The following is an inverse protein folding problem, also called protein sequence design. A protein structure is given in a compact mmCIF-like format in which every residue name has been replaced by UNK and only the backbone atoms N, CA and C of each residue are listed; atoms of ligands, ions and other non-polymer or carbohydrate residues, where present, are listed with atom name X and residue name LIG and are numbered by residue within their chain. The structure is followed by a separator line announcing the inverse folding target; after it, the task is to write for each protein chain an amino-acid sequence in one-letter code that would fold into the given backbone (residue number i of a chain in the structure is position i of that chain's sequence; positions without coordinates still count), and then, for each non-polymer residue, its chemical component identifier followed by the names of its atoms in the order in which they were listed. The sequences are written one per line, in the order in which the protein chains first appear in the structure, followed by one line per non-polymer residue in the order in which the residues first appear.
data_IF_971049320734
#
_entry.id   IF_971049320734
#
_cell.length_a   1.000
_cell.length_b   1.000
_cell.length_c   1.000
_cell.angle_alpha   90.00
_cell.angle_beta   90.00
_cell.angle_gamma   90.00
#
_symmetry.space_group_name_H-M   'P 1'
#
loop_
_entity.id
_entity.type
_entity.pdbx_description
1 polymer ?
#
# COMPACT_ATOMS: atom_id res chain seq x y z
N UNK A 1 0.40 -8.23 -16.72
CA UNK A 1 -0.01 -6.95 -16.36
C UNK A 1 1.00 -6.34 -14.94
N UNK A 2 1.67 -5.47 -14.73
CA UNK A 2 2.48 -5.46 -13.75
C UNK A 2 2.10 -4.66 -12.55
N UNK A 3 1.87 -5.22 -11.42
CA UNK A 3 1.69 -4.61 -10.21
C UNK A 3 2.09 -3.26 -10.21
N UNK A 4 3.20 -3.00 -10.96
CA UNK A 4 3.73 -1.56 -10.59
C UNK A 4 3.31 -0.68 -12.05
N UNK A 5 2.02 -1.24 -12.48
CA UNK A 5 1.39 -0.28 -13.35
C UNK A 5 0.32 0.53 -12.74
N UNK A 6 -0.08 0.01 -11.24
CA UNK A 6 -0.67 0.48 -10.43
C UNK A 6 -0.54 1.24 -9.45
N UNK A 7 0.47 1.48 -8.61
CA UNK A 7 1.62 2.12 -7.68
C UNK A 7 3.12 2.15 -8.37
N UNK A 8 3.39 3.54 -7.85
CA UNK A 8 4.94 3.86 -8.18
C UNK A 8 5.61 3.22 -6.62
N UNK A 9 6.82 2.52 -6.86
CA UNK A 9 7.81 2.26 -5.44
C UNK A 9 7.89 3.67 -4.77
N UNK A 10 8.01 3.19 -3.33
CA UNK A 10 7.82 4.47 -2.35
C UNK A 10 6.42 5.06 -2.24
N UNK A 11 5.52 4.36 -3.37
CA UNK A 11 4.52 5.23 -2.98
C UNK A 11 3.62 4.18 -1.60
N UNK A 12 2.86 5.28 -0.51
CA UNK A 12 2.29 4.57 0.14
C UNK A 12 0.69 3.98 -0.43
N UNK A 13 0.72 2.37 -0.44
CA UNK A 13 -0.40 1.61 -1.36
C UNK A 13 -1.10 1.06 -0.03
N UNK A 14 -2.23 0.96 0.04
CA UNK A 14 -3.67 0.21 0.31
C UNK A 14 -3.83 -1.08 -0.37
N UNK A 15 -3.69 -2.45 -0.21
CA UNK A 15 -4.25 -3.49 -0.85
C UNK A 15 -4.23 -4.39 0.36
N UNK A 16 -5.51 -5.58 -0.47
CA UNK A 16 -6.09 -6.65 0.18
C UNK A 16 -5.20 -7.86 -0.24
N UNK A 17 -4.52 -9.18 0.09
CA UNK A 17 -3.66 -10.44 -0.32
C UNK A 17 -4.95 -10.55 -0.67
N UNK A 18 -4.98 -12.12 -1.27
CA UNK A 18 -6.36 -13.34 -1.51
C UNK A 18 -6.36 -13.72 -0.26
N UNK A 19 -7.71 -13.78 0.30
CA UNK A 19 -8.02 -14.65 1.35
C UNK A 19 -7.49 -15.97 1.68
N UNK A 20 -6.68 -16.42 1.25
CA UNK A 20 -5.94 -17.86 1.39
C UNK A 20 -4.40 -17.52 1.77
N UNK A 21 -4.18 -15.93 2.16
CA UNK A 21 -2.55 -15.46 2.39
C UNK A 21 -2.93 -15.68 4.16
N UNK A 22 -4.29 -14.74 4.53
CA UNK A 22 -4.51 -14.56 5.73
C UNK A 22 -3.47 -15.49 6.93
N UNK A 23 -3.63 -16.51 6.78
CA UNK A 23 -3.19 -17.62 7.95
C UNK A 23 -1.71 -17.17 8.18
N UNK A 24 -0.75 -16.64 7.05
CA UNK A 24 0.33 -16.16 7.48
C UNK A 24 1.05 -15.08 7.19
N UNK A 25 0.45 -14.33 6.90
CA UNK A 25 0.61 -12.51 6.60
C UNK A 25 -0.90 -11.81 6.74
N UNK A 26 -0.50 -10.85 7.59
CA UNK A 26 -1.96 -9.95 7.37
C UNK A 26 -2.76 -9.72 6.14
N UNK A 27 -4.11 -10.11 6.14
CA UNK A 27 -5.09 -9.72 5.27
C UNK A 27 -5.05 -8.82 4.48
N UNK A 28 -5.06 -7.74 4.74
CA UNK A 28 -4.62 -6.48 4.90
C UNK A 28 -3.68 -5.30 4.98
N UNK A 29 -2.85 -5.16 3.94
CA UNK A 29 -2.10 -3.76 4.30
C UNK A 29 -2.90 -2.69 4.22
N UNK A 30 -2.88 -1.99 5.32
CA UNK A 30 -2.82 -0.53 5.35
C UNK A 30 -2.07 0.49 4.92
N UNK A 31 -1.92 1.53 4.23
CA UNK A 31 -0.87 2.42 3.98
C UNK A 31 0.61 2.13 4.59
N UNK A 32 1.11 0.45 3.77
CA UNK A 32 2.24 0.30 3.38
C UNK A 32 2.98 0.76 2.62
N UNK A 33 4.10 1.32 2.34
CA UNK A 33 4.78 2.05 1.44
C UNK A 33 5.84 0.41 1.04
N UNK A 34 5.46 0.86 -0.38
CA UNK A 34 6.41 -0.41 -1.22
C UNK A 34 7.90 0.06 -0.97
N UNK A 35 9.03 -0.53 -0.80
CA UNK A 35 10.26 -0.03 -0.43
C UNK A 35 10.77 -0.56 -1.92
N UNK A 36 10.58 -2.04 -1.96
CA UNK A 36 11.52 -2.50 -3.26
C UNK A 36 10.79 -3.63 -3.63
N UNK A 37 11.09 -4.02 -5.28
CA UNK A 37 10.56 -5.25 -6.26
C UNK A 37 11.59 -5.91 -6.24
N UNK A 38 11.87 -7.13 -6.08
CA UNK A 38 13.11 -7.76 -5.79
C UNK A 38 12.80 -9.50 -6.25
N UNK A 39 13.76 -9.62 -6.91
CA UNK A 39 14.12 -11.18 -7.55
C UNK A 39 13.78 -12.23 -5.89
N UNK A 40 13.79 -13.50 -6.86
CA UNK A 40 13.86 -14.74 -5.49
C UNK A 40 15.24 -14.28 -4.88
N UNK A 41 16.17 -14.29 -5.40
CA UNK A 41 17.32 -14.81 -4.78
C UNK A 41 17.71 -13.21 -3.69
N UNK A 42 17.19 -11.96 -4.52
CA UNK A 42 17.72 -10.67 -3.35
C UNK A 42 16.67 -10.59 -2.28
N UNK A 43 15.47 -11.85 -1.89
CA UNK A 43 14.56 -11.92 -0.76
C UNK A 43 15.18 -12.24 0.20
N UNK A 44 16.37 -12.71 0.10
CA UNK A 44 17.23 -13.81 1.35
C UNK A 44 18.54 -12.38 1.66
N UNK A 45 18.34 -11.79 0.88
CA UNK A 45 19.51 -10.52 1.13
C UNK A 45 18.38 -9.73 2.44
N UNK A 46 17.12 -9.82 2.42
CA UNK A 46 16.60 -9.01 3.18
C UNK A 46 16.41 -9.75 4.32
N UNK A 47 16.42 -10.87 4.47
CA UNK A 47 16.25 -11.54 5.81
C UNK A 47 15.11 -12.39 5.38
N UNK A 48 14.57 -12.94 4.46
CA UNK A 48 13.00 -13.83 4.19
C UNK A 48 13.86 -14.42 3.32
N UNK A 49 12.76 -16.11 3.34
CA UNK A 49 13.14 -17.23 2.76
C UNK A 49 11.59 -17.25 1.96
N UNK A 50 11.85 -17.09 0.80
CA UNK A 50 10.90 -16.78 -0.04
C UNK A 50 10.74 -18.44 -0.68
N UNK A 51 11.45 -19.22 -0.38
CA UNK A 51 10.73 -20.99 -0.19
C UNK A 51 10.03 -21.46 0.87
N UNK A 52 10.04 -21.13 2.16
CA UNK A 52 9.28 -20.78 3.29
C UNK A 52 8.04 -20.31 3.18
N UNK A 53 8.06 -18.94 2.73
CA UNK A 53 7.29 -18.20 2.35
C UNK A 53 5.78 -18.81 1.70
N UNK A 54 6.65 -19.20 0.62
CA UNK A 54 5.66 -19.63 -0.72
C UNK A 54 5.12 -21.16 -0.14
N UNK A 55 6.03 -21.99 0.16
CA UNK A 55 5.30 -23.13 0.96
C UNK A 55 3.84 -22.94 2.13
N UNK A 56 3.99 -21.94 2.89
CA UNK A 56 2.99 -21.89 3.63
C UNK A 56 1.84 -20.95 2.97
N UNK A 57 2.21 -19.81 1.79
CA UNK A 57 0.97 -19.40 1.17
C UNK A 57 0.30 -20.11 0.07
N UNK A 58 0.77 -20.76 -0.88
CA UNK A 58 1.13 -21.21 -2.05
C UNK A 58 -0.78 -22.15 -1.82
N UNK A 59 -0.56 -22.98 -0.99
CA UNK A 59 -1.98 -23.88 -1.05
C UNK A 59 -2.79 -23.11 -0.30
N UNK A 60 -2.85 -21.65 -0.12
CA UNK A 60 -4.35 -21.03 0.82
C UNK A 60 -4.25 -20.37 -0.91
N UNK A 61 -3.28 -19.91 -1.57
CA UNK A 61 -4.09 -19.20 -2.75
C UNK A 61 -4.69 -19.85 -3.89
N UNK A 62 -5.84 -18.88 -4.79
CA UNK A 62 -6.60 -19.67 -5.24
C UNK A 62 -6.13 -20.15 -6.43
N UNK A 63 -6.51 -21.51 -7.16
CA UNK A 63 -5.81 -21.71 -8.19
C UNK A 63 -4.97 -21.36 -9.41
N UNK A 64 -4.17 -21.48 -10.19
CA UNK A 64 -3.52 -20.09 -11.11
C UNK A 64 -3.51 -18.89 -10.65
N UNK A 65 -3.54 -18.69 -9.46
CA UNK A 65 -3.33 -17.18 -9.04
C UNK A 65 -2.14 -16.97 -9.12
N UNK A 66 -0.84 -17.85 -8.83
CA UNK A 66 0.55 -17.87 -8.95
C UNK A 66 1.46 -18.99 -9.36
N UNK A 67 2.43 -18.55 -10.07
CA UNK A 67 3.20 -20.48 -10.37
C UNK A 67 3.59 -21.27 -8.76
N UNK A 68 3.44 -22.42 -9.29
CA UNK A 68 4.12 -23.23 -8.62
C UNK A 68 5.50 -22.82 -7.91
N UNK A 69 6.32 -22.24 -8.82
CA UNK A 69 7.95 -22.07 -7.77
C UNK A 69 7.94 -20.77 -7.87
N UNK A 70 8.44 -20.04 -6.43
CA UNK A 70 8.87 -18.87 -6.62
C UNK A 70 9.86 -18.43 -6.55
N UNK A 71 10.57 -18.95 -8.02
CA UNK A 71 11.48 -18.04 -8.34
C UNK A 71 10.96 -17.03 -9.76
N UNK A 72 9.90 -17.76 -10.36
CA UNK A 72 8.85 -17.33 -11.37
C UNK A 72 8.29 -15.98 -11.41
N UNK A 73 8.06 -15.03 -10.39
CA UNK A 73 7.95 -14.03 -9.97
C UNK A 73 8.26 -13.11 -9.04
N UNK A 74 7.61 -12.01 -8.91
CA UNK A 74 8.72 -11.31 -8.00
C UNK A 74 8.47 -11.22 -7.04
N UNK A 75 8.95 -10.65 -5.80
CA UNK A 75 8.45 -10.09 -4.73
C UNK A 75 8.47 -8.46 -4.63
N UNK A 76 7.69 -8.50 -3.65
CA UNK A 76 7.78 -6.84 -3.37
C UNK A 76 7.70 -6.67 -1.57
N UNK A 77 8.85 -6.44 -1.64
CA UNK A 77 9.12 -5.75 0.63
C UNK A 77 8.05 -4.90 0.45
N UNK A 78 7.39 -4.47 1.25
CA UNK A 78 6.64 -3.66 2.13
C UNK A 78 7.09 -3.08 3.26
N UNK A 79 6.74 -1.96 3.82
CA UNK A 79 7.25 -1.55 5.17
C UNK A 79 5.79 -0.66 5.78
N UNK A 80 5.27 -0.87 6.80
CA UNK A 80 3.90 -1.41 7.59
C UNK A 80 4.15 0.07 8.20
N UNK A 81 3.15 0.72 8.58
CA UNK A 81 3.17 2.13 9.18
C UNK A 81 4.35 1.74 11.02
N UNK A 82 3.60 0.53 11.30
CA UNK A 82 4.57 0.47 12.21
C UNK A 82 6.31 0.26 11.99
N UNK A 83 6.68 0.29 10.81
CA UNK A 83 8.37 0.64 10.60
C UNK A 83 8.75 -1.41 10.46
N UNK A 84 7.50 -2.21 10.52
CA UNK A 84 7.95 -3.64 10.50
C UNK A 84 7.87 -3.74 8.56
N UNK A 85 8.96 -4.50 8.32
CA UNK A 85 9.04 -5.00 6.58
C UNK A 85 8.53 -6.45 6.64
N UNK A 86 7.62 -6.29 5.39
CA UNK A 86 7.08 -7.76 4.79
C UNK A 86 7.40 -8.19 3.64
N UNK A 87 7.53 -9.35 3.15
CA UNK A 87 8.12 -10.10 2.00
C UNK A 87 6.98 -10.50 1.20
N UNK A 88 6.15 -10.04 0.17
CA UNK A 88 4.82 -10.41 -0.24
C UNK A 88 5.18 -10.81 -2.17
N UNK A 89 4.60 -11.72 -2.44
CA UNK A 89 4.88 -12.38 -3.50
C UNK A 89 3.99 -11.14 -4.40
N UNK A 90 4.32 -10.63 -5.68
CA UNK A 90 3.69 -9.94 -6.76
C UNK A 90 2.33 -10.55 -6.64
N UNK A 91 2.02 -11.82 -7.17
CA UNK A 91 0.52 -12.54 -7.74
C UNK A 91 0.30 -12.53 -6.20
N UNK A 92 0.42 -12.46 -5.07
CA UNK A 92 -0.72 -12.66 -4.22
C UNK A 92 -1.67 -11.33 -3.67
N UNK A 93 -1.25 -10.36 -4.09
CA UNK A 93 -1.90 -9.21 -4.03
C UNK A 93 -2.85 -9.20 -5.14
N UNK A 94 -4.81 -9.13 -4.56
CA UNK A 94 -5.55 -8.81 -4.96
C UNK A 94 -5.43 -7.70 -6.31
N UNK A 95 -5.68 -7.50 -7.51
CA UNK A 95 -5.34 -6.32 -8.01
C UNK A 95 -6.75 -5.31 -8.46
N UNK A 96 -7.68 -5.87 -7.90
CA UNK A 96 -8.69 -5.41 -7.87
C UNK A 96 -8.71 -4.02 -6.37
N UNK A 97 -8.30 -4.58 -5.24
CA UNK A 97 -7.69 -3.93 -4.05
C UNK A 97 -7.10 -3.03 -3.69
N UNK A 98 -6.56 -2.83 -5.08
CA UNK A 98 -4.89 -1.73 -4.89
C UNK A 98 -5.89 -0.60 -4.71
N UNK A 99 -5.74 0.41 -3.76
CA UNK A 99 -5.92 1.37 -3.76
C UNK A 99 -4.48 2.91 -2.94
N UNK A 100 -3.57 3.16 -4.06
CA UNK A 100 -2.61 3.85 -3.88
C UNK A 100 -2.81 5.12 -3.17
N UNK A 101 -2.85 5.04 -1.81
CA UNK A 101 -2.79 6.73 -1.23
C UNK A 101 -2.10 7.54 -1.82
N UNK A 102 -2.48 8.07 -3.09
CA UNK A 102 -2.32 9.56 -3.68
C UNK A 102 -2.72 10.44 -2.10
N UNK A 103 -1.58 10.97 -1.58
CA UNK A 103 -1.93 12.24 -1.17
C UNK A 103 -2.11 13.70 -2.08
N UNK A 104 -3.48 13.48 -2.45
CA UNK A 104 -4.16 14.58 -3.47
C UNK A 104 -4.31 15.60 -2.53
N UNK A 105 -3.50 16.94 -3.36
CA UNK A 105 -3.80 18.26 -2.28
C UNK A 105 -4.65 18.27 -3.30
N UNK A 106 -5.67 19.29 -2.20
CA UNK A 106 -7.06 19.93 -2.32
C UNK A 106 -6.94 21.54 -2.54
N UNK A 107 -6.87 21.96 -3.45
CA UNK A 107 -6.85 23.15 -3.38
C UNK A 107 -8.37 24.29 -3.65
N UNK A 108 -9.04 24.64 -2.65
CA UNK A 108 -10.40 25.38 -2.74
C UNK A 108 -10.56 26.84 -2.65
N UNK A 109 -10.69 27.47 -2.97
CA UNK A 109 -10.42 28.84 -3.14
C UNK A 109 -11.84 29.31 -2.73
N UNK A 110 -12.05 30.03 -1.51
CA UNK A 110 -13.03 30.60 -0.68
C UNK A 110 -13.08 31.91 -0.70
N UNK A 111 -14.12 32.31 -0.96
CA UNK A 111 -14.25 34.02 -0.68
C UNK A 111 -14.93 34.16 0.73
N UNK A 112 -13.91 34.70 1.39
CA UNK A 112 -14.41 35.06 3.44
C UNK A 112 -14.55 36.63 3.68
N UNK A 113 -16.11 36.50 4.04
CA UNK A 113 -16.32 38.18 4.18
C UNK A 113 -15.85 38.66 5.49
N UNK A 114 -15.55 37.73 6.92
CA UNK A 114 -14.91 38.28 7.66
C UNK A 114 -13.75 37.90 8.12
N UNK A 115 -12.71 38.62 8.92
CA UNK A 115 -11.25 38.25 9.11
C UNK A 115 -10.92 36.68 10.15
N UNK A 116 -11.92 35.90 10.38
CA UNK A 116 -12.07 34.35 11.35
C UNK A 116 -12.78 33.41 10.74
N UNK A 117 -12.61 33.83 9.20
CA UNK A 117 -13.47 32.71 8.18
C UNK A 117 -12.40 31.62 7.94
N UNK A 118 -10.88 32.03 7.71
CA UNK A 118 -10.06 30.90 8.26
C UNK A 118 -9.83 29.88 9.03
N UNK A 119 -9.98 30.47 9.98
CA UNK A 119 -10.26 29.00 11.34
C UNK A 119 -11.62 28.51 11.19
N UNK A 120 -12.72 29.28 10.66
CA UNK A 120 -13.89 28.48 10.54
C UNK A 120 -13.55 27.42 9.62
N UNK A 121 -13.39 28.02 8.07
CA UNK A 121 -13.06 27.10 7.14
C UNK A 121 -12.02 25.76 7.70
N UNK A 122 -10.80 25.82 8.16
CA UNK A 122 -9.81 24.37 9.04
C UNK A 122 -11.16 23.89 9.97
N UNK A 123 -11.75 23.91 10.73
CA UNK A 123 -12.46 23.52 11.43
C UNK A 123 -13.91 22.92 10.92
N UNK A 124 -14.64 23.00 9.54
CA UNK A 124 -15.25 22.92 8.83
C UNK A 124 -14.59 21.44 7.86
N UNK A 125 -13.13 21.79 7.35
CA UNK A 125 -12.66 20.75 7.08
C UNK A 125 -11.90 19.82 7.39
N UNK A 126 -11.61 20.16 9.35
CA UNK A 126 -11.06 19.14 10.02
C UNK A 126 -12.43 18.35 10.53
N UNK A 127 -13.25 18.83 10.80
CA UNK A 127 -14.53 18.27 11.34
C UNK A 127 -15.12 16.76 9.70
N UNK A 128 -14.59 17.21 8.80
CA UNK A 128 -14.97 16.46 7.57
C UNK A 128 -14.24 15.60 7.43
N UNK A 129 -12.80 15.14 8.08
CA UNK A 129 -11.90 14.40 8.02
C UNK A 129 -10.34 15.07 7.22
N UNK A 130 -10.58 15.87 6.53
CA UNK A 130 -9.85 16.85 5.77
C UNK A 130 -8.36 16.96 7.04
N UNK A 131 -7.40 16.80 6.64
CA UNK A 131 -5.84 17.28 7.41
C UNK A 131 -5.45 18.42 6.56
N UNK A 132 -5.86 19.80 7.13
CA UNK A 132 -5.41 21.01 6.38
C UNK A 132 -3.92 21.23 6.34
N UNK A 133 -3.00 21.07 5.21
CA UNK A 133 -1.86 21.04 5.15
C UNK A 133 -1.70 22.79 5.18
N UNK A 134 -2.14 23.70 4.15
CA UNK A 134 -1.84 25.27 4.61
C UNK A 134 -2.95 25.94 4.08
N UNK A 135 -3.66 27.00 4.66
CA UNK A 135 -4.63 27.68 3.69
C UNK A 135 -3.93 29.28 4.11
N UNK A 136 -3.15 29.31 2.56
CA UNK A 136 -3.02 30.84 2.16
C UNK A 136 -3.89 32.22 1.64
N UNK A 137 -3.93 33.31 2.70
CA UNK A 137 -4.79 34.05 2.02
C UNK A 137 -4.31 34.60 0.87
N UNK A 138 -5.27 34.94 0.02
CA UNK A 138 -4.99 35.70 -1.46
C UNK A 138 -3.56 37.12 -0.70
#
# INVERSE_FOLDING_TARGET
MDILDRFNLKETVTFQLYTGASAVIPDSFTRCAVTSKVDYDDVRNFGFDPDVLHQLVFPTLPANTCPSDPSKYNWLIVKTLTGSRACIGEDWINPETIEATTNTGLTIYCSASPRNSINLARQILTANGFTVASIEPD
#
